data_IF_384203974622
#
_entry.id   IF_384203974622
#
_cell.length_a   1.000
_cell.length_b   1.000
_cell.length_c   1.000
_cell.angle_alpha   90.00
_cell.angle_beta   90.00
_cell.angle_gamma   90.00
#
_symmetry.space_group_name_H-M   'P 1'
#
loop_
_entity.id
_entity.type
_entity.pdbx_description
1 polymer ?
#
# COMPACT_ATOMS: atom_id res chain seq x y z
N UNK A 1 16.43 16.86 -3.96
CA UNK A 1 16.00 16.21 -4.99
C UNK A 1 15.32 14.95 -4.47
N UNK A 2 14.13 14.56 -3.94
CA UNK A 2 13.89 13.07 -3.55
C UNK A 2 14.39 11.99 -4.98
N UNK A 3 15.00 10.72 -4.50
CA UNK A 3 15.04 9.56 -5.49
C UNK A 3 14.56 8.32 -5.12
N UNK A 4 14.08 8.54 -4.28
CA UNK A 4 13.74 7.26 -3.57
C UNK A 4 12.30 7.98 -3.01
N UNK A 5 11.02 6.99 -2.77
CA UNK A 5 9.93 7.11 -2.03
C UNK A 5 10.18 7.58 -0.41
N UNK A 6 11.29 6.59 -0.39
CA UNK A 6 11.45 6.51 1.24
C UNK A 6 12.46 8.14 1.62
N UNK A 7 12.91 8.44 0.44
CA UNK A 7 13.62 10.01 1.25
C UNK A 7 12.98 10.84 1.62
N UNK A 8 11.12 10.47 1.56
CA UNK A 8 10.19 12.30 1.56
C UNK A 8 10.34 12.51 3.22
N UNK A 9 9.95 13.62 3.26
CA UNK A 9 9.39 14.68 4.42
C UNK A 9 9.07 13.24 5.14
N UNK A 10 8.10 12.75 5.17
CA UNK A 10 6.88 12.31 6.03
C UNK A 10 7.95 10.64 6.58
N UNK A 11 9.08 10.12 5.71
CA UNK A 11 9.62 9.13 6.64
C UNK A 11 10.85 9.43 7.53
N UNK A 12 11.06 10.90 7.00
CA UNK A 12 11.96 11.45 7.66
C UNK A 12 11.06 11.69 9.54
N UNK A 13 10.26 11.80 9.29
CA UNK A 13 9.48 12.70 10.68
C UNK A 13 9.41 11.09 10.93
N UNK A 14 8.97 9.95 10.61
CA UNK A 14 8.52 8.90 10.83
C UNK A 14 9.94 8.17 11.34
N UNK A 15 11.13 8.43 10.69
CA UNK A 15 12.55 7.62 11.59
C UNK A 15 12.82 8.20 12.78
N UNK A 16 12.29 9.82 12.81
CA UNK A 16 12.73 10.70 13.80
C UNK A 16 11.76 10.11 15.43
N UNK A 17 10.28 9.76 15.27
CA UNK A 17 9.24 10.01 15.82
C UNK A 17 9.72 8.32 16.64
N UNK A 18 10.49 7.42 15.51
CA UNK A 18 10.53 5.85 15.90
C UNK A 18 12.00 5.95 15.46
N UNK A 19 12.99 6.21 16.69
CA UNK A 19 14.09 6.03 16.15
C UNK A 19 14.40 4.46 16.30
N UNK A 20 14.27 3.74 17.06
CA UNK A 20 14.38 2.23 17.36
C UNK A 20 14.14 1.45 15.91
N UNK A 21 12.81 2.03 15.40
CA UNK A 21 12.23 1.71 14.23
C UNK A 21 12.57 2.29 13.18
N UNK A 22 13.33 2.79 12.74
CA UNK A 22 13.89 3.76 11.56
C UNK A 22 15.82 2.72 11.45
N UNK A 23 15.91 2.79 12.56
CA UNK A 23 17.43 2.46 12.55
C UNK A 23 17.77 0.61 12.73
N UNK A 24 16.35 -0.14 12.66
CA UNK A 24 16.97 -1.39 12.46
C UNK A 24 16.27 -1.71 10.83
N UNK A 25 17.47 -2.46 10.03
CA UNK A 25 17.68 -2.79 8.66
C UNK A 25 16.54 -3.61 8.39
N UNK A 26 15.61 -4.39 8.88
CA UNK A 26 14.94 -5.55 8.57
C UNK A 26 13.43 -5.00 8.68
N UNK A 27 13.43 -3.59 9.04
CA UNK A 27 11.75 -3.19 8.90
C UNK A 27 11.49 -2.61 7.76
N UNK A 28 9.73 -3.08 7.47
CA UNK A 28 9.61 -2.87 6.07
C UNK A 28 9.61 -1.53 5.72
N UNK A 29 9.47 -0.85 4.71
CA UNK A 29 9.02 0.69 4.59
C UNK A 29 8.40 0.03 2.91
N UNK A 30 7.33 0.49 3.18
CA UNK A 30 6.56 0.23 2.03
C UNK A 30 5.08 1.44 1.64
N UNK A 31 4.53 1.33 0.54
CA UNK A 31 3.53 1.99 0.23
C UNK A 31 2.22 1.06 -0.56
N UNK A 32 1.21 1.54 0.21
CA UNK A 32 -0.12 1.03 -0.36
C UNK A 32 -0.79 1.90 -1.46
N UNK A 33 -1.31 1.15 -2.57
CA UNK A 33 -2.28 2.11 -3.18
C UNK A 33 -3.35 1.38 -3.91
N UNK A 34 -4.68 2.15 -3.65
CA UNK A 34 -5.58 1.53 -4.27
C UNK A 34 -6.48 2.13 -5.01
N UNK A 35 -6.92 1.77 -6.12
CA UNK A 35 -7.65 2.54 -7.36
C UNK A 35 -8.92 1.17 -7.63
N UNK A 36 -10.06 2.08 -8.12
CA UNK A 36 -11.12 1.47 -7.87
C UNK A 36 -11.17 0.97 -9.88
N UNK A 37 -11.73 -0.28 -9.88
CA UNK A 37 -12.04 -0.55 -11.09
C UNK A 37 -13.53 -1.17 -11.32
N UNK A 38 -14.26 -0.93 -12.75
CA UNK A 38 -14.92 -1.69 -12.81
C UNK A 38 -15.14 -2.42 -13.76
N UNK A 39 -14.86 -4.25 -13.65
CA UNK A 39 -14.30 -5.10 -14.50
C UNK A 39 -15.43 -5.34 -15.36
N UNK A 40 -16.41 -4.83 -15.04
CA UNK A 40 -18.05 -5.28 -16.29
C UNK A 40 -18.57 -3.63 -17.00
N UNK A 41 -18.34 -2.71 -16.68
CA UNK A 41 -17.94 -1.73 -17.72
C UNK A 41 -19.35 -0.89 -17.35
N UNK A 42 -19.64 -0.27 -18.49
CA UNK A 42 -21.30 0.55 -18.62
C UNK A 42 -22.42 -0.50 -18.28
N UNK A 43 -22.33 -1.76 -18.88
CA UNK A 43 -23.19 -2.52 -18.40
C UNK A 43 -23.48 -3.03 -17.16
N UNK A 44 -23.17 -2.94 -16.19
CA UNK A 44 -23.41 -3.39 -14.78
C UNK A 44 -22.73 -2.16 -14.08
N UNK A 45 -23.17 -0.81 -13.60
CA UNK A 45 -22.58 -0.05 -12.66
C UNK A 45 -22.48 -0.69 -10.74
N UNK A 46 -23.07 -1.71 -10.75
CA UNK A 46 -23.26 -2.66 -9.06
C UNK A 46 -22.53 -3.11 -8.57
N UNK A 47 -21.46 -3.30 -9.84
CA UNK A 47 -19.72 -3.99 -8.54
C UNK A 47 -18.61 -3.11 -8.98
N UNK A 48 -17.80 -2.70 -7.92
CA UNK A 48 -16.65 -2.08 -7.72
C UNK A 48 -15.35 -3.24 -7.30
N UNK A 49 -14.12 -3.52 -8.00
CA UNK A 49 -13.48 -3.90 -7.28
C UNK A 49 -11.97 -3.28 -7.32
N UNK A 50 -11.44 -3.26 -6.22
CA UNK A 50 -10.20 -2.51 -5.44
C UNK A 50 -9.47 -3.07 -5.26
N UNK A 51 -8.22 -3.35 -6.35
CA UNK A 51 -6.94 -4.05 -6.00
C UNK A 51 -6.71 -3.02 -4.87
N UNK A 52 -6.28 -3.59 -3.72
CA UNK A 52 -4.67 -2.99 -2.79
C UNK A 52 -3.37 -3.50 -3.27
N UNK A 53 -2.61 -2.70 -3.80
CA UNK A 53 -1.18 -2.96 -4.71
C UNK A 53 -0.24 -2.53 -3.40
N UNK A 54 0.76 -3.30 -2.69
CA UNK A 54 1.91 -3.44 -1.87
C UNK A 54 3.33 -2.69 -2.73
N UNK A 55 3.79 -1.95 -2.24
CA UNK A 55 4.98 -1.74 -3.02
C UNK A 55 6.33 -1.32 -2.28
N UNK A 56 7.65 -2.24 -1.91
CA UNK A 56 8.26 -2.65 -1.30
C UNK A 56 9.24 -1.04 -1.41
N UNK A 57 9.50 -0.08 -0.64
CA UNK A 57 10.69 1.01 -0.85
C UNK A 57 11.60 0.15 0.05
N UNK A 58 11.69 -0.90 0.64
CA UNK A 58 13.47 -1.40 0.88
C UNK A 58 14.19 -1.42 -0.68
N UNK A 59 13.62 -1.57 -1.38
CA UNK A 59 14.38 -1.37 -2.59
C UNK A 59 14.53 -0.61 -3.20
N UNK A 60 15.66 -0.86 -4.29
CA UNK A 60 16.33 0.66 -4.95
C UNK A 60 15.62 1.03 -6.03
N UNK A 61 15.72 2.53 -5.88
CA UNK A 61 14.86 3.36 -6.97
C UNK A 61 14.44 3.10 -8.40
N UNK A 62 15.33 1.96 -8.71
CA UNK A 62 15.09 1.58 -10.60
C UNK A 62 14.45 0.12 -9.91
N UNK A 63 14.22 -0.71 -8.80
CA UNK A 63 13.51 -1.69 -8.40
C UNK A 63 11.89 -1.55 -7.67
N UNK A 64 12.20 -0.71 -7.06
CA UNK A 64 10.49 -0.64 -6.55
C UNK A 64 9.43 -0.22 -7.39
N UNK A 65 9.74 0.75 -8.33
CA UNK A 65 7.96 0.66 -9.22
C UNK A 65 8.51 -0.01 -10.40
N UNK A 66 8.84 -1.38 -10.09
CA UNK A 66 8.92 -1.99 -11.54
C UNK A 66 7.33 -2.96 -11.17
N UNK A 67 6.90 -3.05 -12.04
CA UNK A 67 6.20 -4.16 -12.34
C UNK A 67 6.13 -5.63 -11.72
N UNK A 68 7.07 -6.03 -11.10
CA UNK A 68 7.33 -7.63 -10.88
C UNK A 68 7.49 -7.32 -8.91
N UNK A 69 7.46 -6.15 -8.81
CA UNK A 69 7.96 -5.79 -7.29
C UNK A 69 7.09 -5.23 -6.43
N UNK A 70 5.79 -5.06 -7.59
CA UNK A 70 4.54 -4.57 -7.03
C UNK A 70 3.56 -5.86 -6.95
N UNK A 71 3.09 -6.18 -5.35
CA UNK A 71 2.38 -7.26 -5.15
C UNK A 71 0.86 -6.53 -5.07
N UNK A 72 -0.46 -7.31 -5.74
CA UNK A 72 -1.63 -7.51 -5.23
C UNK A 72 -1.56 -8.28 -3.86
N UNK A 73 -2.04 -7.32 -2.58
CA UNK A 73 -1.91 -7.84 -1.31
C UNK A 73 -3.47 -8.04 -0.91
N UNK A 74 -4.74 -7.50 -1.68
CA UNK A 74 -6.36 -7.62 -1.40
C UNK A 74 -7.20 -7.00 -2.75
N UNK A 75 -7.75 -7.85 -2.62
CA UNK A 75 -8.81 -6.99 -4.00
C UNK A 75 -9.96 -7.30 -2.76
N UNK A 76 -10.65 -5.93 -2.71
CA UNK A 76 -11.94 -5.96 -1.99
C UNK A 76 -12.71 -5.32 -3.08
N UNK A 77 -13.86 -6.31 -3.34
CA UNK A 77 -15.14 -6.89 -3.82
C UNK A 77 -16.34 -6.31 -3.14
N UNK A 78 -17.26 -4.97 -3.75
CA UNK A 78 -18.22 -4.93 -3.10
C UNK A 78 -19.13 -3.79 -4.27
N UNK A 79 -20.05 -3.75 -3.94
CA UNK A 79 -21.53 -2.94 -4.87
C UNK A 79 -21.30 -1.47 -4.65
N UNK A 80 -19.87 -0.15 -3.88
CA UNK A 80 -19.91 0.42 -3.77
C UNK A 80 -18.70 0.49 -3.21
N UNK A 81 -17.60 1.95 -3.81
CA UNK A 81 -16.69 2.33 -3.07
C UNK A 81 -16.02 2.27 -2.04
N UNK A 82 -15.55 1.39 -1.14
CA UNK A 82 -15.00 1.15 0.45
C UNK A 82 -14.73 2.95 1.08
N UNK A 83 -14.94 3.40 0.30
CA UNK A 83 -14.91 4.93 0.99
C UNK A 83 -14.01 5.16 1.90
N UNK A 84 -15.01 5.67 3.09
CA UNK A 84 -13.96 5.82 4.23
C UNK A 84 -14.31 5.11 5.31
N UNK A 85 -14.70 3.21 4.83
CA UNK A 85 -14.38 2.43 5.91
C UNK A 85 -13.58 1.78 5.00
N UNK A 86 -12.84 2.26 4.65
CA UNK A 86 -11.33 1.55 3.92
C UNK A 86 -10.78 0.96 4.88
N UNK A 87 -10.07 1.80 5.77
CA UNK A 87 -9.47 1.17 7.65
C UNK A 87 -10.29 -0.52 7.89
N UNK A 88 -11.61 -0.06 8.00
CA UNK A 88 -12.04 -2.07 8.08
C UNK A 88 -11.47 -2.79 7.01
N UNK A 89 -11.39 -2.64 6.24
CA UNK A 89 -11.00 -3.93 5.00
C UNK A 89 -9.10 -4.06 5.00
N UNK A 90 -8.62 -2.79 5.61
CA UNK A 90 -7.43 -2.52 5.63
C UNK A 90 -6.76 -3.66 7.29
N UNK A 91 -7.65 -3.72 7.97
CA UNK A 91 -7.34 -4.23 9.54
C UNK A 91 -7.25 -5.29 9.69
N UNK A 92 -7.31 -6.57 8.61
CA UNK A 92 -7.11 -8.22 8.28
C UNK A 92 -5.28 -7.97 7.88
N UNK A 93 -5.04 -6.67 6.62
CA UNK A 93 -3.74 -6.97 6.14
C UNK A 93 -2.18 -6.05 7.85
N UNK A 94 -3.36 -5.55 8.32
CA UNK A 94 -2.41 -4.58 9.43
C UNK A 94 -1.86 -5.67 10.20
N UNK A 95 -2.77 -6.64 10.83
CA UNK A 95 -3.22 -7.87 11.39
C UNK A 95 -1.72 -8.36 11.60
N UNK A 96 -1.72 -9.25 9.94
CA UNK A 96 -0.48 -10.11 9.33
C UNK A 96 0.46 -9.06 9.50
N UNK A 97 0.76 -8.10 9.35
CA UNK A 97 2.18 -6.91 9.28
C UNK A 97 2.54 -7.23 10.67
N UNK A 98 1.48 -7.42 11.61
CA UNK A 98 2.40 -7.49 13.01
C UNK A 98 2.58 -8.17 13.59
N UNK A 99 2.26 -9.63 12.83
CA UNK A 99 2.93 -11.35 12.91
C UNK A 99 3.85 -11.35 12.47
N UNK A 100 4.95 -10.84 11.60
CA UNK A 100 5.89 -10.47 10.87
C UNK A 100 7.04 -9.86 11.81
#
# INVERSE_FOLDING_TARGET
MIRHPADSLQWKKIDRMYPDFGNEPRNLRFGLATDGMNPYGNLSSIHSSWPVLLIIYNLSPWLCMKRKYIMLSMLISGHKQPGNDIDVYLSPFVEDLKRL
#
